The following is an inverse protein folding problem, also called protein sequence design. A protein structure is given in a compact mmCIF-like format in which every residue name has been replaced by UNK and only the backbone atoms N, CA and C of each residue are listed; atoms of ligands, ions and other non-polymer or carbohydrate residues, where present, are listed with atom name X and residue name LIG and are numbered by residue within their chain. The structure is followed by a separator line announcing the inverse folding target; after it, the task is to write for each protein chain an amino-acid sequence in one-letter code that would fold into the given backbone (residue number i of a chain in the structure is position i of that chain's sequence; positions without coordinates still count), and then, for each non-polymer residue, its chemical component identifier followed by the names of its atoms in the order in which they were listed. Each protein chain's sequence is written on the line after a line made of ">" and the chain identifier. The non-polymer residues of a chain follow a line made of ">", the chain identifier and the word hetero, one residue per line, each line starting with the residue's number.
data_IF_455923326519
#
_entry.id   IF_455923326519
#
_cell.length_a   1.000
_cell.length_b   1.000
_cell.length_c   1.000
_cell.angle_alpha   90.00
_cell.angle_beta   90.00
_cell.angle_gamma   90.00
#
_symmetry.space_group_name_H-M   'P 1'
#
loop_
_entity.id
_entity.type
_entity.pdbx_description
1 polymer ?
#
# COMPACT_ATOMS: atom_id res chain seq x y z
N UNK A 1 14.40 0.97 -1.93
CA UNK A 1 14.33 1.82 -2.60
C UNK A 1 13.29 1.49 -3.65
N UNK A 2 11.99 1.61 -3.98
CA UNK A 2 10.97 1.42 -4.91
C UNK A 2 11.25 2.55 -5.91
N UNK A 3 11.24 1.60 -7.11
CA UNK A 3 11.49 2.38 -8.35
C UNK A 3 10.80 1.80 -9.44
N UNK A 4 9.49 3.01 -10.34
CA UNK A 4 9.23 2.89 -11.53
C UNK A 4 9.79 3.66 -12.80
N UNK A 5 10.07 3.00 -13.49
CA UNK A 5 10.93 3.60 -14.73
C UNK A 5 10.27 3.53 -16.05
N UNK A 6 9.31 4.14 -16.52
CA UNK A 6 9.05 4.31 -18.24
C UNK A 6 7.83 3.21 -17.98
N UNK A 7 6.92 2.75 -17.44
CA UNK A 7 5.73 1.70 -17.35
C UNK A 7 4.36 2.33 -18.26
N UNK A 8 5.02 1.61 -18.81
CA UNK A 8 3.61 1.52 -19.96
C UNK A 8 2.51 0.11 -19.79
N UNK A 9 1.30 0.36 -19.49
CA UNK A 9 0.15 -0.32 -19.90
C UNK A 9 -0.95 -0.16 -20.74
N UNK A 10 -1.51 -1.33 -21.24
CA UNK A 10 -2.71 -1.19 -21.96
C UNK A 10 -3.46 -2.67 -21.66
N UNK A 11 -4.84 -2.53 -21.81
CA UNK A 11 -5.65 -3.54 -21.83
C UNK A 11 -6.58 -3.30 -23.01
N UNK A 12 -6.42 -4.67 -24.18
CA UNK A 12 -7.72 -4.05 -25.16
C UNK A 12 -6.97 -3.14 -26.09
N UNK A 13 -7.91 -2.45 -26.41
CA UNK A 13 -7.68 -0.51 -26.98
C UNK A 13 -7.05 0.42 -26.36
N UNK A 14 -7.41 0.16 -24.67
CA UNK A 14 -7.18 1.07 -23.79
C UNK A 14 -5.74 1.29 -23.23
N UNK A 15 -5.29 2.63 -23.47
CA UNK A 15 -4.05 2.98 -22.45
C UNK A 15 -4.37 2.95 -21.14
N UNK A 16 -3.84 2.49 -20.23
CA UNK A 16 -4.46 2.54 -18.74
C UNK A 16 -2.79 3.47 -18.07
N UNK A 17 -1.35 3.28 -18.13
CA UNK A 17 -0.51 4.27 -18.08
C UNK A 17 0.37 4.12 -19.21
N UNK A 18 0.90 4.85 -19.31
CA UNK A 18 2.16 5.97 -20.58
C UNK A 18 3.31 6.55 -19.94
N UNK A 19 4.22 6.06 -19.66
CA UNK A 19 5.95 6.35 -19.26
C UNK A 19 6.12 6.71 -17.83
N UNK A 20 5.39 5.94 -17.04
CA UNK A 20 5.10 6.50 -15.73
C UNK A 20 6.44 5.90 -14.73
N UNK A 21 7.10 7.11 -14.43
CA UNK A 21 8.31 6.98 -13.43
C UNK A 21 8.24 7.76 -12.35
N UNK A 22 8.85 6.91 -10.79
CA UNK A 22 8.83 8.01 -10.15
C UNK A 22 9.48 6.60 -9.04
N UNK A 23 9.99 7.22 -7.82
CA UNK A 23 10.74 6.33 -6.98
C UNK A 23 10.31 7.01 -5.08
N UNK A 24 10.11 5.70 -4.43
CA UNK A 24 9.70 5.56 -2.70
C UNK A 24 11.13 5.20 -2.21
N UNK A 25 11.52 6.16 -1.34
CA UNK A 25 12.86 6.01 -0.55
C UNK A 25 12.44 5.43 1.13
N UNK A 26 13.22 5.22 1.38
CA UNK A 26 13.94 4.42 2.83
C UNK A 26 13.43 5.74 3.76
N UNK A 27 12.72 5.33 4.70
CA UNK A 27 12.44 6.26 6.28
C UNK A 27 11.11 7.13 5.50
N UNK A 28 10.32 6.85 4.50
CA UNK A 28 9.44 7.83 3.71
C UNK A 28 7.88 7.05 3.85
N UNK A 29 6.75 7.80 3.74
CA UNK A 29 5.79 7.24 3.33
C UNK A 29 5.38 8.09 2.09
N UNK A 30 4.91 7.32 0.73
CA UNK A 30 5.12 8.40 -0.76
C UNK A 30 3.55 7.50 -0.73
N UNK A 31 2.52 8.37 -1.03
CA UNK A 31 1.03 8.51 -1.55
C UNK A 31 1.24 8.48 -3.15
N UNK A 32 0.68 7.55 -3.26
CA UNK A 32 -0.06 7.54 -5.06
C UNK A 32 -1.33 7.63 -5.08
N UNK A 33 -1.58 8.95 -5.61
CA UNK A 33 -2.91 9.76 -5.34
C UNK A 33 -3.67 9.81 -6.94
N UNK A 34 -4.86 9.72 -7.08
CA UNK A 34 -5.81 9.86 -8.41
C UNK A 34 -7.09 9.24 -8.31
N UNK A 35 -7.73 9.83 -9.12
CA UNK A 35 -9.19 9.17 -9.18
C UNK A 35 -9.17 7.46 -9.22
N UNK A 36 -10.37 7.03 -9.26
CA UNK A 36 -10.59 5.71 -9.67
C UNK A 36 -10.11 5.51 -10.97
N UNK A 37 -9.71 4.27 -11.37
CA UNK A 37 -9.23 4.22 -13.23
C UNK A 37 -8.33 4.90 -13.08
N UNK A 38 -7.47 5.63 -12.39
CA UNK A 38 -6.52 6.66 -13.38
C UNK A 38 -5.24 5.35 -13.40
N UNK A 39 -5.18 4.40 -12.69
CA UNK A 39 -4.22 3.11 -12.63
C UNK A 39 -3.27 2.97 -12.08
N UNK A 40 -3.56 3.43 -10.38
CA UNK A 40 -2.60 3.14 -9.36
C UNK A 40 -2.71 1.96 -9.09
N UNK A 41 -4.10 0.75 -8.93
CA UNK A 41 -3.49 -0.45 -8.33
C UNK A 41 -3.24 -1.46 -9.64
N UNK A 42 -3.59 -0.99 -11.07
CA UNK A 42 -2.38 -1.26 -12.65
C UNK A 42 -0.80 -1.23 -12.31
N UNK A 43 -0.23 -0.32 -11.26
CA UNK A 43 0.73 0.04 -10.94
C UNK A 43 1.62 -1.00 -9.54
N UNK A 44 0.62 -1.09 -8.90
CA UNK A 44 0.83 -1.99 -7.70
C UNK A 44 0.27 -3.25 -8.29
N UNK A 45 0.08 -3.88 -8.99
CA UNK A 45 -0.14 -4.80 -9.48
C UNK A 45 1.16 -5.41 -10.39
N UNK A 46 1.66 -4.56 -11.44
CA UNK A 46 2.78 -4.39 -11.97
C UNK A 46 4.16 -4.65 -10.64
N UNK A 47 4.23 -3.20 -10.09
CA UNK A 47 5.17 -3.76 -9.10
C UNK A 47 5.09 -5.17 -8.11
N UNK A 48 4.61 -5.72 -7.55
CA UNK A 48 4.00 -7.23 -7.62
C UNK A 48 4.43 -8.42 -8.20
N UNK A 49 4.58 -8.38 -9.65
CA UNK A 49 4.49 -9.42 -10.86
C UNK A 49 3.22 -9.85 -10.88
N UNK A 50 2.26 -9.30 -10.57
CA UNK A 50 0.66 -9.96 -10.76
C UNK A 50 0.30 -9.78 -12.05
N UNK A 51 0.75 -8.85 -12.78
CA UNK A 51 0.81 -8.40 -14.52
C UNK A 51 1.88 -7.77 -14.88
N UNK A 52 2.41 -8.10 -15.62
CA UNK A 52 3.77 -7.35 -16.79
C UNK A 52 3.26 -6.29 -17.54
N UNK A 53 4.44 -5.34 -17.17
CA UNK A 53 4.02 -3.98 -17.80
C UNK A 53 4.33 -4.48 -19.64
N UNK A 54 3.83 -3.45 -20.52
CA UNK A 54 4.11 -3.91 -21.97
C UNK A 54 5.41 -2.69 -22.33
N UNK A 55 6.41 -1.90 -21.51
CA UNK A 55 7.02 -0.98 -21.52
C UNK A 55 7.31 -1.11 -20.08
N UNK A 56 8.73 -0.44 -19.62
CA UNK A 56 9.30 -0.18 -18.53
C UNK A 56 10.00 -1.19 -17.75
N UNK A 57 9.59 -1.11 -16.17
CA UNK A 57 10.18 -2.03 -15.36
C UNK A 57 10.16 -1.23 -14.00
N UNK A 58 8.94 -2.15 -12.91
CA UNK A 58 9.13 -1.87 -11.47
C UNK A 58 9.96 -2.53 -10.31
N UNK A 59 10.81 -1.90 -9.72
CA UNK A 59 11.52 -2.39 -8.79
C UNK A 59 11.78 -2.17 -7.63
N UNK A 60 12.63 -3.17 -6.70
CA UNK A 60 13.04 -2.91 -5.29
C UNK A 60 14.34 -3.53 -5.13
N UNK A 61 15.21 -1.92 -4.95
CA UNK A 61 16.55 -2.33 -5.01
C UNK A 61 17.13 -2.67 -5.85
N UNK A 62 16.64 -1.91 -7.01
CA UNK A 62 17.17 -2.56 -8.56
C UNK A 62 16.46 -4.10 -8.92
N UNK A 63 15.65 -5.05 -8.24
CA UNK A 63 15.54 -5.97 -8.37
C UNK A 63 13.83 -6.47 -8.49
N UNK A 64 13.13 -7.20 -9.52
CA UNK A 64 11.62 -7.46 -9.77
C UNK A 64 11.37 -8.22 -8.73
N UNK A 65 9.65 -8.06 -8.68
CA UNK A 65 9.62 -8.87 -7.48
C UNK A 65 9.64 -10.37 -7.28
N UNK A 66 9.59 -10.86 -8.92
CA UNK A 66 10.31 -11.83 -8.87
C UNK A 66 11.86 -12.52 -8.68
N UNK A 67 12.90 -11.87 -9.38
CA UNK A 67 14.49 -11.56 -8.35
C UNK A 67 14.73 -11.58 -7.03
N UNK A 68 13.24 -11.07 -6.06
CA UNK A 68 13.27 -11.03 -4.80
C UNK A 68 13.64 -12.59 -4.14
N UNK A 69 13.57 -13.40 -4.80
CA UNK A 69 13.48 -14.90 -4.24
C UNK A 69 13.01 -15.83 -3.86
N UNK A 70 13.06 -17.04 -3.25
CA UNK A 70 11.88 -18.30 -2.46
C UNK A 70 10.67 -17.29 -1.88
N UNK A 71 11.29 -16.19 -0.96
CA UNK A 71 10.19 -16.05 0.10
C UNK A 71 10.38 -14.29 -0.21
N UNK A 72 9.52 -13.39 -1.41
CA UNK A 72 9.60 -12.10 -1.50
C UNK A 72 8.96 -11.58 -0.38
N UNK A 73 7.36 -11.91 0.21
CA UNK A 73 7.02 -11.64 1.23
C UNK A 73 8.08 -11.27 2.85
N UNK A 74 9.06 -12.05 2.62
CA UNK A 74 9.46 -11.17 3.73
C UNK A 74 10.36 -10.07 3.06
N UNK A 75 10.75 -9.69 2.36
CA UNK A 75 11.06 -8.34 1.86
C UNK A 75 10.29 -7.26 1.45
N UNK A 76 8.83 -7.49 0.64
CA UNK A 76 7.51 -6.70 0.79
C UNK A 76 6.51 -7.57 0.97
N UNK A 77 5.37 -6.50 1.86
CA UNK A 77 4.74 -7.27 2.59
C UNK A 77 3.85 -6.11 1.74
N UNK A 78 2.26 -6.21 1.30
CA UNK A 78 1.22 -6.17 0.66
C UNK A 78 -0.32 -6.30 1.21
N UNK A 79 -0.79 -5.32 1.32
CA UNK A 79 -2.07 -5.46 1.65
C UNK A 79 -3.18 -4.89 0.12
N UNK A 80 -4.18 -5.42 -0.41
CA UNK A 80 -4.42 -4.70 -1.71
C UNK A 80 -5.96 -4.67 -1.60
N UNK A 81 -6.89 -3.88 -1.89
CA UNK A 81 -8.51 -4.09 -1.84
C UNK A 81 -9.26 -5.11 -2.17
N UNK A 82 -8.74 -6.40 -2.90
CA UNK A 82 -9.10 -7.28 -2.97
C UNK A 82 -9.12 -8.26 -1.74
N UNK A 83 -8.61 -7.66 -0.17
CA UNK A 83 -8.12 -9.13 0.63
C UNK A 83 -9.88 -8.77 1.05
N UNK A 84 -9.97 -10.06 0.78
CA UNK A 84 -10.49 -10.97 1.23
C UNK A 84 -10.35 -12.53 2.17
N UNK A 85 -10.07 -12.03 3.63
CA UNK A 85 -9.45 -13.27 4.26
C UNK A 85 -10.98 -14.60 4.48
N UNK A 86 -10.59 -15.52 4.68
CA UNK A 86 -11.78 -16.81 4.50
C UNK A 86 -12.63 -16.33 6.26
N UNK A 87 -13.99 -16.26 5.93
CA UNK A 87 -14.68 -15.71 6.73
C UNK A 87 -14.98 -16.55 7.94
N UNK A 88 -14.69 -17.98 7.81
CA UNK A 88 -15.09 -19.12 9.07
C UNK A 88 -13.95 -19.18 9.70
N UNK A 89 -12.95 -18.91 9.76
CA UNK A 89 -11.92 -19.15 10.06
C UNK A 89 -12.17 -17.82 11.53
N UNK A 90 -10.95 -17.48 11.96
CA UNK A 90 -10.75 -16.72 13.26
C UNK A 90 -9.35 -16.21 12.64
N UNK A 91 -9.02 -14.97 13.20
CA UNK A 91 -7.95 -13.96 12.39
C UNK A 91 -6.80 -14.62 13.29
N UNK A 92 -6.52 -15.14 14.24
CA UNK A 92 -5.41 -16.00 14.39
C UNK A 92 -5.21 -16.88 13.97
N UNK A 93 -6.27 -18.35 13.65
CA UNK A 93 -6.13 -19.03 12.51
C UNK A 93 -5.39 -18.86 11.13
N UNK A 94 -6.25 -17.82 10.74
CA UNK A 94 -6.02 -16.72 9.31
C UNK A 94 -4.38 -16.48 9.32
N UNK A 95 -3.69 -16.05 10.38
CA UNK A 95 -2.59 -15.89 10.26
C UNK A 95 -1.09 -16.85 10.61
N UNK A 96 -2.00 -17.59 11.57
CA UNK A 96 -1.33 -18.76 11.75
C UNK A 96 -1.05 -19.91 10.67
N UNK A 97 -2.00 -20.03 9.81
CA UNK A 97 -2.22 -20.42 8.34
C UNK A 97 -0.98 -20.48 7.41
N UNK A 98 -1.02 -18.85 7.08
CA UNK A 98 0.67 -18.54 6.75
C UNK A 98 1.53 -18.47 7.57
N UNK A 99 2.18 -18.27 8.36
CA UNK A 99 3.03 -18.37 9.50
C UNK A 99 3.39 -19.99 8.72
N UNK A 100 3.03 -21.32 9.12
CA UNK A 100 3.23 -21.89 8.80
C UNK A 100 3.78 -22.60 7.32
N UNK A 101 2.82 -22.09 6.60
CA UNK A 101 3.29 -22.01 5.22
C UNK A 101 4.43 -20.88 4.68
N UNK A 102 4.73 -20.27 5.71
CA UNK A 102 5.74 -19.17 4.73
C UNK A 102 7.12 -19.66 5.89
N UNK A 103 7.54 -20.68 7.12
CA UNK A 103 8.00 -20.75 7.82
C UNK A 103 8.32 -19.39 8.56
N UNK A 104 7.24 -19.21 9.23
CA UNK A 104 7.51 -17.57 10.14
C UNK A 104 6.80 -18.51 11.47
N UNK A 105 7.87 -17.96 12.99
CA UNK A 105 6.99 -18.19 13.98
C UNK A 105 5.98 -18.02 14.31
N UNK A 106 5.10 -18.90 14.96
CA UNK A 106 3.68 -18.74 15.85
C UNK A 106 3.58 -17.49 16.68
N UNK A 107 4.69 -17.25 17.48
CA UNK A 107 4.66 -16.52 18.34
C UNK A 107 3.98 -14.92 17.75
N UNK A 108 4.89 -14.95 16.17
CA UNK A 108 4.94 -13.73 15.25
C UNK A 108 3.61 -13.51 15.35
N UNK A 109 2.23 -14.17 14.73
CA UNK A 109 0.80 -14.21 14.80
C UNK A 109 0.39 -13.22 16.20
N UNK A 110 0.90 -13.85 17.28
CA UNK A 110 -0.20 -12.73 18.30
C UNK A 110 0.86 -11.37 18.59
N UNK A 111 2.01 -11.57 18.25
CA UNK A 111 2.53 -9.62 18.19
C UNK A 111 1.80 -9.19 16.93
N UNK A 112 1.23 -9.79 15.96
CA UNK A 112 0.97 -8.91 14.81
C UNK A 112 -0.75 -8.78 15.30
N UNK A 113 -1.55 -9.55 15.95
CA UNK A 113 -2.56 -9.16 16.72
C UNK A 113 -2.25 -8.35 17.20
N UNK A 114 -1.80 -8.23 18.57
CA UNK A 114 -1.18 -6.93 19.46
C UNK A 114 -1.33 -5.87 18.79
N UNK A 115 -0.51 -5.93 17.64
CA UNK A 115 0.40 -4.19 17.10
C UNK A 115 -0.75 -3.79 16.12
N UNK A 116 -2.19 -4.44 15.77
CA UNK A 116 -3.38 -4.14 15.12
C UNK A 116 -4.46 -4.11 15.93
N UNK A 117 -3.95 -4.42 17.34
CA UNK A 117 -4.67 -3.97 17.75
C UNK A 117 -6.32 -5.12 17.91
N UNK A 118 -5.86 -6.35 17.54
CA UNK A 118 -6.66 -7.24 17.49
C UNK A 118 -6.76 -8.69 18.50
N UNK A 119 -5.86 -8.25 19.47
CA UNK A 119 -5.16 -9.72 20.19
C UNK A 119 -6.72 -10.08 21.26
N UNK A 120 -7.26 -9.13 21.74
CA UNK A 120 -8.65 -9.34 22.60
C UNK A 120 -9.80 -10.48 21.59
N UNK A 121 -9.86 -10.19 20.14
CA UNK A 121 -10.51 -10.78 19.45
C UNK A 121 -10.11 -11.97 18.72
N UNK A 122 -8.79 -12.05 18.31
CA UNK A 122 -8.22 -13.15 17.47
C UNK A 122 -8.54 -14.20 17.60
N UNK A 123 -9.56 -14.87 18.61
CA UNK A 123 -10.48 -15.87 18.82
C UNK A 123 -11.67 -16.06 18.13
N UNK A 124 -12.00 -14.43 17.20
CA UNK A 124 -13.47 -14.99 16.75
C UNK A 124 -13.63 -14.59 15.81
N UNK A 125 -14.43 -15.03 14.93
CA UNK A 125 -14.66 -15.55 13.28
C UNK A 125 -14.55 -14.15 12.71
N UNK A 126 -13.66 -14.15 11.45
CA UNK A 126 -13.95 -13.05 10.64
C UNK A 126 -14.62 -12.88 10.21
N UNK A 127 -15.94 -13.48 9.67
CA UNK A 127 -17.19 -13.05 9.47
C UNK A 127 -18.27 -12.43 10.32
N UNK A 128 -17.91 -11.90 11.70
CA UNK A 128 -18.26 -11.58 12.99
C UNK A 128 -17.48 -10.29 13.05
N UNK A 129 -16.39 -9.77 11.92
CA UNK A 129 -15.27 -8.48 12.21
C UNK A 129 -16.19 -7.54 11.44
N UNK A 130 -16.31 -6.14 12.18
CA UNK A 130 -16.29 -4.92 11.38
C UNK A 130 -15.37 -4.92 10.19
N UNK A 131 -15.68 -3.60 9.46
CA UNK A 131 -14.68 -2.88 8.16
C UNK A 131 -13.72 -3.10 8.59
N UNK A 132 -13.33 -2.17 10.10
CA UNK A 132 -11.87 -1.91 10.23
C UNK A 132 -11.25 -2.90 11.08
N UNK A 133 -11.71 -3.84 11.70
CA UNK A 133 -11.39 -5.15 12.01
C UNK A 133 -10.87 -6.04 10.58
N UNK A 134 -11.32 -5.78 9.79
CA UNK A 134 -11.00 -6.21 8.44
C UNK A 134 -9.54 -5.91 7.85
N UNK A 135 -9.69 -4.37 7.72
CA UNK A 135 -8.78 -3.72 7.57
C UNK A 135 -7.56 -3.94 8.08
N UNK A 136 -7.52 -3.91 9.57
CA UNK A 136 -6.25 -4.34 10.54
C UNK A 136 -5.95 -5.53 10.36
N UNK A 137 -6.22 -6.53 10.12
CA UNK A 137 -6.18 -7.95 9.74
C UNK A 137 -5.67 -8.03 8.71
N UNK A 138 -5.88 -7.54 7.55
CA UNK A 138 -4.83 -7.66 6.38
C UNK A 138 -3.85 -6.52 6.84
N UNK A 139 -3.59 -5.45 7.63
CA UNK A 139 -2.06 -5.28 8.08
C UNK A 139 -1.40 -5.99 8.38
N UNK A 140 -2.48 -6.95 9.11
CA UNK A 140 -1.61 -7.74 10.14
C UNK A 140 -0.98 -9.20 9.49
N UNK A 141 -1.44 -9.58 8.23
CA UNK A 141 -1.00 -10.19 7.47
C UNK A 141 0.02 -9.60 6.25
N UNK A 142 -0.04 -8.36 6.07
CA UNK A 142 0.99 -7.78 5.34
C UNK A 142 2.43 -7.42 6.19
N UNK A 143 2.50 -7.43 7.67
CA UNK A 143 3.42 -7.24 8.46
C UNK A 143 4.08 -8.77 8.86
N UNK A 144 3.40 -9.68 8.88
CA UNK A 144 3.38 -10.72 9.16
C UNK A 144 4.90 -11.51 9.51
N UNK A 145 5.31 -11.22 8.18
CA UNK A 145 6.88 -11.46 7.94
C UNK A 145 7.83 -10.44 8.43
N UNK A 146 7.65 -9.43 8.86
CA UNK A 146 8.55 -7.96 9.38
C UNK A 146 9.41 -7.41 7.98
N UNK A 147 8.53 -7.41 7.20
CA UNK A 147 8.89 -6.87 5.38
C UNK A 147 9.68 -5.03 6.11
N UNK A 148 10.51 -5.30 4.49
CA UNK A 148 11.17 -3.68 5.01
C UNK A 148 10.47 -2.63 4.23
N UNK A 149 9.44 -3.51 3.19
CA UNK A 149 8.17 -2.42 2.21
C UNK A 149 6.98 -2.81 2.72
N UNK A 150 6.50 -2.06 2.43
CA UNK A 150 5.01 -2.28 2.70
C UNK A 150 4.30 -1.70 1.93
N UNK A 151 3.34 -1.80 1.08
CA UNK A 151 2.46 -1.68 -0.38
C UNK A 151 0.75 -1.84 0.72
N UNK A 152 0.09 -0.59 -0.25
CA UNK A 152 -1.10 -0.71 0.76
C UNK A 152 -1.99 0.34 -0.42
N UNK A 153 -3.03 -0.81 -0.85
CA UNK A 153 -3.89 -0.54 -1.80
C UNK A 153 -5.02 0.14 -0.97
N UNK A 154 -5.63 1.73 -1.02
CA UNK A 154 -7.19 1.54 -0.56
C UNK A 154 -7.28 1.27 1.05
N UNK A 155 -6.19 1.73 1.88
CA UNK A 155 -6.52 1.11 3.14
C UNK A 155 -6.88 1.58 4.16
N UNK A 156 -7.48 2.88 4.17
CA UNK A 156 -8.31 3.72 4.50
C UNK A 156 -9.80 3.91 4.37
N UNK A 157 -9.62 3.25 2.66
CA UNK A 157 -11.34 2.97 2.44
C UNK A 157 -12.28 2.50 3.60
N UNK A 158 -13.61 3.03 3.54
CA UNK A 158 -14.57 2.91 4.69
C UNK A 158 -14.07 2.67 6.25
N UNK A 159 -13.16 3.51 6.52
CA UNK A 159 -12.65 3.32 7.61
C UNK A 159 -14.11 4.50 8.25
N UNK A 160 -13.93 4.74 9.65
CA UNK A 160 -14.41 5.54 10.23
C UNK A 160 -13.03 6.78 10.76
N UNK A 161 -13.04 7.70 11.13
CA UNK A 161 -12.15 8.81 11.72
C UNK A 161 -11.08 7.93 12.71
N UNK A 162 -11.72 7.16 14.01
CA UNK A 162 -10.25 6.69 14.76
C UNK A 162 -9.64 5.31 13.97
N UNK A 163 -10.63 4.76 12.67
CA UNK A 163 -9.44 3.73 12.23
C UNK A 163 -8.53 4.46 11.25
N UNK A 164 -9.15 5.76 10.89
CA UNK A 164 -8.05 6.64 10.23
C UNK A 164 -6.82 6.83 10.62
N UNK A 165 -6.67 7.90 11.86
CA UNK A 165 -6.09 8.17 12.63
C UNK A 165 -5.14 7.03 12.97
N UNK A 166 -5.77 5.57 13.69
CA UNK A 166 -4.54 4.30 14.08
C UNK A 166 -3.95 4.01 12.98
N UNK A 167 -4.41 4.05 11.28
CA UNK A 167 -3.64 3.68 9.69
C UNK A 167 -2.23 4.62 10.14
N UNK A 168 -2.67 5.75 10.34
CA UNK A 168 -1.62 6.73 10.16
C UNK A 168 -0.76 6.96 11.61
N UNK A 169 -1.07 6.36 12.57
CA UNK A 169 -0.26 6.30 13.61
C UNK A 169 0.72 5.13 13.48
N UNK A 170 0.12 3.88 12.77
CA UNK A 170 0.38 2.38 12.65
C UNK A 170 1.55 3.08 11.12
N UNK A 171 1.55 3.52 10.66
CA UNK A 171 2.13 3.69 9.01
C UNK A 171 3.70 4.82 9.57
N UNK A 172 3.56 5.60 10.46
CA UNK A 172 4.44 6.33 10.71
C UNK A 172 5.13 5.56 11.91
N UNK A 173 5.08 4.72 12.42
CA UNK A 173 5.38 3.65 13.30
C UNK A 173 6.47 3.21 12.55
N UNK A 174 5.27 2.24 11.60
CA UNK A 174 6.43 1.58 10.36
C UNK A 174 7.76 1.91 9.71
N UNK A 175 7.60 2.97 9.66
CA UNK A 175 8.74 3.80 8.91
C UNK A 175 9.77 4.16 9.24
N UNK A 176 10.05 4.32 10.96
CA UNK A 176 10.81 4.57 11.89
C UNK A 176 11.90 4.06 11.49
N UNK A 177 11.92 2.74 11.05
CA UNK A 177 13.23 1.63 11.18
C UNK A 177 14.11 1.77 9.74
N UNK A 178 13.51 3.11 9.00
CA UNK A 178 14.22 3.07 7.73
C UNK A 178 13.50 2.16 6.74
N UNK A 179 11.88 1.59 6.86
CA UNK A 179 11.23 0.99 6.34
C UNK A 179 10.79 1.81 4.94
N UNK A 180 10.03 1.02 4.13
CA UNK A 180 9.03 2.21 2.73
C UNK A 180 8.10 1.97 3.24
N UNK A 181 6.81 2.96 3.01
CA UNK A 181 5.22 2.34 2.63
C UNK A 181 5.11 3.24 1.37
N UNK A 182 4.81 2.58 0.65
CA UNK A 182 4.01 2.62 -1.09
C UNK A 182 2.27 3.19 -0.47
N UNK A 183 1.26 4.11 -0.69
CA UNK A 183 -0.06 3.95 -0.46
C UNK A 183 -0.65 4.58 -1.51
N UNK A 184 -1.83 3.70 -1.46
CA UNK A 184 -2.41 4.26 -2.68
C UNK A 184 -3.89 4.73 -1.83
N UNK A 185 -4.65 5.73 -2.56
CA UNK A 185 -5.38 6.61 -2.20
C UNK A 185 -5.89 7.63 -3.34
N UNK A 186 -7.54 7.56 -3.13
CA UNK A 186 -8.42 8.73 -3.71
C UNK A 186 -9.25 9.77 -2.24
N UNK A 187 -8.59 9.25 -1.42
CA UNK A 187 -8.84 10.38 -0.37
C UNK A 187 -8.25 11.13 0.30
N UNK A 188 -7.56 12.22 -0.84
CA UNK A 188 -6.26 13.06 -0.76
C UNK A 188 -6.04 13.63 0.53
N UNK A 189 -7.19 14.46 1.13
CA UNK A 189 -7.11 15.29 2.68
C UNK A 189 -6.66 14.46 3.56
N UNK A 190 -7.11 13.23 3.57
CA UNK A 190 -6.86 12.01 4.50
C UNK A 190 -5.02 11.77 4.68
N UNK A 191 -4.60 11.55 3.31
CA UNK A 191 -3.30 11.72 3.49
C UNK A 191 -1.98 12.97 3.99
N UNK A 192 -2.81 14.34 3.88
CA UNK A 192 -1.88 15.12 4.16
C UNK A 192 -1.09 15.04 5.16
N UNK A 193 -1.39 14.66 6.53
CA UNK A 193 -1.14 14.73 7.56
C UNK A 193 -0.19 13.43 8.16
N UNK A 194 0.13 12.53 6.95
CA UNK A 194 0.41 10.97 6.66
C UNK A 194 1.50 11.12 5.80
N UNK A 195 1.60 11.49 5.20
CA UNK A 195 2.83 11.35 4.10
C UNK A 195 4.01 12.01 4.24
N UNK A 196 5.13 11.73 3.38
CA UNK A 196 6.19 12.36 3.10
C UNK A 196 6.51 13.16 1.52
N UNK A 197 6.02 12.26 0.64
CA UNK A 197 5.98 12.38 -0.77
C UNK A 197 4.58 12.43 -1.26
N UNK A 198 4.01 12.64 -2.71
CA UNK A 198 3.24 12.64 -3.35
C UNK A 198 3.41 12.24 -4.60
N UNK A 199 2.47 11.37 -4.93
CA UNK A 199 2.82 11.44 -6.89
C UNK A 199 1.45 11.41 -6.87
N UNK A 200 0.89 12.11 -7.77
CA UNK A 200 -0.74 12.20 -8.45
C UNK A 200 -0.48 11.86 -10.20
N UNK A 201 -1.36 10.79 -10.24
CA UNK A 201 -1.87 9.97 -11.81
C UNK A 201 -3.19 10.23 -11.84
N UNK A 202 -3.13 10.99 -13.24
CA UNK A 202 -4.18 10.96 -14.06
C UNK A 202 -4.16 10.61 -15.49
N UNK A 203 -5.06 9.57 -16.01
CA UNK A 203 -5.37 9.48 -16.98
C UNK A 203 -4.10 8.87 -17.89
N UNK A 204 -3.33 7.80 -16.54
CA UNK A 204 -2.43 7.00 -17.15
C UNK A 204 -1.07 7.80 -16.99
N UNK A 205 -0.87 8.97 -16.61
CA UNK A 205 0.36 10.18 -16.37
C UNK A 205 0.71 10.27 -15.14
N UNK A 206 1.88 10.73 -14.22
CA UNK A 206 2.41 11.41 -13.36
C UNK A 206 1.50 13.06 -13.67
N UNK A 207 0.92 13.45 -12.64
CA UNK A 207 1.21 15.15 -13.08
C UNK A 207 1.38 15.73 -11.67
N UNK A 208 1.97 15.22 -10.85
CA UNK A 208 2.47 15.61 -9.61
C UNK A 208 3.78 14.72 -8.92
N UNK A 209 4.44 15.26 -8.77
CA UNK A 209 5.87 14.55 -8.16
C UNK A 209 6.53 15.42 -7.31
N UNK A 210 6.37 15.09 -5.83
CA UNK A 210 7.20 16.31 -4.95
C UNK A 210 6.82 15.67 -3.57
N UNK A 211 7.78 16.23 -2.56
CA UNK A 211 7.35 16.20 -1.17
C UNK A 211 6.38 16.68 -0.79
N UNK A 212 5.74 16.37 0.00
CA UNK A 212 4.20 16.30 0.67
C UNK A 212 4.38 18.06 0.92
N UNK A 213 4.92 18.22 2.14
CA UNK A 213 5.92 19.44 2.23
C UNK A 213 5.52 20.87 1.23
N UNK A 214 6.69 20.77 0.20
CA UNK A 214 6.44 22.03 -0.52
C UNK A 214 5.28 21.94 -1.45
N UNK A 215 4.67 20.64 -1.60
CA UNK A 215 2.88 20.56 -3.08
C UNK A 215 2.16 21.17 -1.95
N UNK A 216 1.85 21.27 -0.04
CA UNK A 216 1.16 22.05 0.64
C UNK A 216 1.28 23.55 0.42
N UNK A 217 2.54 23.58 0.63
CA UNK A 217 3.20 25.70 0.93
C UNK A 217 3.26 25.81 -0.78
N UNK A 218 2.89 25.35 -1.81
CA UNK A 218 2.50 26.20 -2.67
C UNK A 218 1.21 25.98 -3.04
N UNK A 219 0.08 25.26 -2.64
CA UNK A 219 -1.24 24.49 -3.08
C UNK A 219 -2.32 24.73 -2.21
N UNK A 220 -1.64 24.87 -0.56
CA UNK A 220 -2.51 24.97 0.15
C UNK A 220 -3.30 23.34 0.65
N UNK A 221 -3.32 22.65 -0.48
CA UNK A 221 -4.17 21.17 -0.23
C UNK A 221 -3.61 19.95 -1.20
N UNK A 222 -3.44 18.66 -1.20
CA UNK A 222 -2.92 18.02 -2.14
C UNK A 222 -4.50 18.24 -3.15
N UNK A 223 -5.69 18.46 -2.87
CA UNK A 223 -6.56 18.52 -3.94
C UNK A 223 -6.80 19.48 -4.81
N UNK A 224 -6.31 20.49 -4.08
CA UNK A 224 -5.73 21.92 -5.18
C UNK A 224 -5.12 21.35 -5.84
N UNK A 225 -3.69 21.10 -5.65
CA UNK A 225 -2.65 20.71 -6.14
C UNK A 225 -2.73 19.77 -7.65
N UNK A 226 -4.00 19.01 -7.33
CA UNK A 226 -4.17 17.29 -8.36
C UNK A 226 -5.11 18.29 -9.31
N UNK A 227 -6.10 18.83 -9.00
CA UNK A 227 -6.87 19.72 -9.90
C UNK A 227 -6.30 20.49 -10.77
N UNK A 228 -5.06 21.47 -10.38
CA UNK A 228 -4.40 22.60 -10.63
C UNK A 228 -4.11 21.99 -12.21
N UNK A 229 -2.78 20.84 -11.60
CA UNK A 229 -1.89 19.87 -12.21
C UNK A 229 -2.44 19.12 -13.65
N UNK A 230 -3.92 18.89 -13.71
CA UNK A 230 -4.61 18.28 -14.46
C UNK A 230 -5.45 19.22 -15.79
N UNK A 231 -5.32 21.04 -14.81
CA UNK A 231 -6.39 21.09 -15.97
C UNK A 231 -5.30 22.39 -16.57
N UNK A 232 -4.34 22.20 -16.51
CA UNK A 232 -3.10 22.78 -16.98
C UNK A 232 -2.29 22.07 -18.22
#
# INVERSE_FOLDING_TARGET
>A
MIQFEKISKGFSSKSVLSEVSFTAKEGEITALIGPNGSGKSTLIKILLGLISPDEGRATFDGKSYEELGKYPFRYVGAFLDSFQPNPTRTAYSHLMWIALTSGIDKKRCLECLKLVGLHDVGNKRIKDYSLGMKQRLGLATAILANPKILILDEPINGLDPDGIRWVREFLREFVRGGKIVLITSHYMNELELTVDKIVGLSNGKIVIDGSSKDVLEEYGSFEEAYFKSVTN
#
